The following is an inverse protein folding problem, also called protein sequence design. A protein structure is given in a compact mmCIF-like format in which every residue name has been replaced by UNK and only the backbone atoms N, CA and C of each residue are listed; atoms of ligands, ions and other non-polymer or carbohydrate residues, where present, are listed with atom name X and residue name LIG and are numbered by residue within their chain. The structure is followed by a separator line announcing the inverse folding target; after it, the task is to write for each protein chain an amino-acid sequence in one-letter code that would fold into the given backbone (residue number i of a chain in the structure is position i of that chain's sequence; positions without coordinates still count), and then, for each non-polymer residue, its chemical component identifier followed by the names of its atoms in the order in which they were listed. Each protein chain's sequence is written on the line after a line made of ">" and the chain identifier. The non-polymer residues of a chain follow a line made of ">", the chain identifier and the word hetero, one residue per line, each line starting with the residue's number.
data_IF_437953514298
#
_entry.id   IF_437953514298
#
_cell.length_a   1.000
_cell.length_b   1.000
_cell.length_c   1.000
_cell.angle_alpha   90.00
_cell.angle_beta   90.00
_cell.angle_gamma   90.00
#
_symmetry.space_group_name_H-M   'P 1'
#
loop_
_entity.id
_entity.type
_entity.pdbx_description
1 polymer ?
2 polymer ?
3 polymer ?
4 non-polymer ?
5 non-polymer ?
6 non-polymer ?
7 water ?
#
# COMPACT_ATOMS: atom_id res chain seq x y z
N UNK A 1 18.13 -21.94 14.22
CA UNK A 1 18.16 -21.88 15.72
C UNK A 1 16.74 -21.87 16.27
N UNK A 2 15.88 -20.94 15.84
CA UNK A 2 14.43 -20.99 16.22
C UNK A 2 13.81 -22.20 15.52
N UNK A 3 13.12 -23.04 16.28
CA UNK A 3 12.41 -24.25 15.76
C UNK A 3 11.02 -24.34 16.40
N UNK A 4 10.01 -24.62 15.59
CA UNK A 4 8.63 -24.89 16.08
C UNK A 4 8.33 -26.36 15.82
N UNK A 5 8.18 -27.13 16.89
CA UNK A 5 7.85 -28.57 16.82
C UNK A 5 6.35 -28.72 17.08
N UNK A 6 5.63 -29.17 16.06
CA UNK A 6 4.16 -29.37 16.08
C UNK A 6 3.85 -30.87 16.27
N UNK A 7 2.70 -31.17 16.89
CA UNK A 7 2.12 -32.52 17.02
C UNK A 7 0.69 -32.43 17.57
N UNK A 8 -0.08 -33.52 17.46
CA UNK A 8 -1.39 -33.69 18.13
C UNK A 8 -2.56 -33.95 17.17
N UNK A 9 -2.29 -33.96 15.84
CA UNK A 9 -3.35 -34.12 14.82
C UNK A 9 -3.94 -35.53 14.76
N UNK A 10 -5.05 -35.68 14.04
CA UNK A 10 -5.66 -36.99 13.75
C UNK A 10 -7.12 -36.89 13.31
N UNK A 11 -7.84 -38.01 13.41
CA UNK A 11 -9.26 -38.15 13.00
C UNK A 11 -10.16 -38.23 14.24
N UNK A 12 -11.25 -37.46 14.25
CA UNK A 12 -12.28 -37.47 15.33
C UNK A 12 -13.68 -37.36 14.68
N UNK A 13 -14.73 -37.78 15.39
CA UNK A 13 -16.14 -37.58 14.99
C UNK A 13 -16.57 -36.14 15.33
N UNK A 14 -17.67 -35.63 14.71
CA UNK A 14 -18.26 -34.35 15.11
C UNK A 14 -18.66 -34.32 16.59
N UNK A 15 -18.35 -33.21 17.29
CA UNK A 15 -18.55 -33.04 18.74
C UNK A 15 -17.30 -33.39 19.54
N UNK A 16 -16.38 -34.17 18.94
CA UNK A 16 -15.16 -34.67 19.58
C UNK A 16 -14.13 -33.58 19.84
N UNK A 17 -13.03 -33.97 20.49
CA UNK A 17 -11.95 -33.08 20.99
C UNK A 17 -10.60 -33.49 20.40
N UNK A 18 -9.67 -32.54 20.30
CA UNK A 18 -8.27 -32.77 19.86
C UNK A 18 -7.39 -31.67 20.48
N UNK A 19 -6.15 -32.01 20.86
CA UNK A 19 -5.19 -31.06 21.47
C UNK A 19 -3.91 -30.99 20.65
N UNK A 20 -3.69 -29.85 19.98
CA UNK A 20 -2.45 -29.58 19.21
C UNK A 20 -1.42 -28.92 20.12
N UNK A 21 -0.14 -29.19 19.86
CA UNK A 21 1.00 -28.65 20.64
C UNK A 21 1.99 -27.99 19.67
N UNK A 22 2.57 -26.88 20.12
CA UNK A 22 3.66 -26.14 19.42
C UNK A 22 4.79 -25.91 20.42
N UNK A 23 5.86 -26.71 20.34
CA UNK A 23 7.06 -26.58 21.18
C UNK A 23 8.03 -25.62 20.48
N UNK A 24 8.26 -24.46 21.08
CA UNK A 24 9.14 -23.39 20.55
C UNK A 24 10.49 -23.46 21.26
N UNK A 25 11.58 -23.47 20.48
CA UNK A 25 12.98 -23.39 20.97
C UNK A 25 13.74 -22.37 20.12
N UNK A 26 14.84 -21.83 20.65
CA UNK A 26 15.77 -20.95 19.94
C UNK A 26 15.53 -19.48 20.21
N UNK A 27 14.45 -19.12 20.93
CA UNK A 27 14.19 -17.75 21.42
C UNK A 27 15.01 -17.52 22.69
N UNK A 28 15.65 -16.36 22.80
CA UNK A 28 16.49 -15.93 23.95
C UNK A 28 15.58 -15.41 25.09
N UNK A 29 14.30 -15.14 24.81
CA UNK A 29 13.34 -14.55 25.79
C UNK A 29 11.89 -14.87 25.35
N UNK A 30 10.93 -14.43 26.16
CA UNK A 30 9.46 -14.63 25.96
C UNK A 30 8.87 -13.57 24.99
N UNK A 31 9.70 -12.70 24.37
CA UNK A 31 9.16 -11.62 23.49
C UNK A 31 8.98 -12.14 22.06
N UNK A 32 7.96 -12.95 21.91
CA UNK A 32 7.50 -13.55 20.63
C UNK A 32 6.02 -13.85 20.82
N UNK A 33 5.35 -14.17 19.72
CA UNK A 33 3.90 -14.45 19.70
C UNK A 33 3.69 -15.64 18.78
N UNK A 34 2.69 -16.46 19.12
CA UNK A 34 2.33 -17.67 18.35
C UNK A 34 0.98 -17.43 17.66
N UNK A 35 0.83 -18.00 16.48
CA UNK A 35 -0.45 -18.06 15.75
C UNK A 35 -0.71 -19.51 15.35
N UNK A 36 -1.98 -19.88 15.33
CA UNK A 36 -2.45 -21.10 14.65
C UNK A 36 -3.17 -20.70 13.36
N UNK A 37 -2.61 -21.17 12.23
CA UNK A 37 -3.25 -21.09 10.89
C UNK A 37 -3.73 -22.48 10.47
N UNK A 38 -4.90 -22.52 9.84
CA UNK A 38 -5.44 -23.77 9.26
C UNK A 38 -5.64 -23.56 7.76
N UNK A 39 -5.40 -24.62 6.98
CA UNK A 39 -5.45 -24.60 5.51
C UNK A 39 -6.33 -25.76 5.05
N UNK A 40 -7.61 -25.47 4.82
CA UNK A 40 -8.64 -26.42 4.33
C UNK A 40 -8.49 -26.59 2.82
N UNK A 41 -8.95 -27.71 2.23
CA UNK A 41 -8.69 -28.01 0.82
C UNK A 41 -8.98 -26.86 -0.16
N UNK A 42 -8.01 -26.54 -1.00
CA UNK A 42 -8.09 -25.50 -2.05
C UNK A 42 -8.25 -24.08 -1.50
N UNK A 43 -7.96 -23.86 -0.21
CA UNK A 43 -8.05 -22.51 0.42
C UNK A 43 -6.65 -22.02 0.86
N UNK A 44 -6.56 -20.73 1.19
CA UNK A 44 -5.36 -20.11 1.79
C UNK A 44 -5.28 -20.52 3.27
N UNK A 45 -4.10 -20.39 3.87
CA UNK A 45 -3.89 -20.48 5.34
C UNK A 45 -4.65 -19.34 6.02
N UNK A 46 -5.49 -19.66 7.01
CA UNK A 46 -6.36 -18.68 7.70
C UNK A 46 -6.09 -18.75 9.21
N UNK A 47 -5.85 -17.61 9.85
CA UNK A 47 -5.60 -17.57 11.30
C UNK A 47 -6.86 -17.92 12.08
N UNK A 48 -6.75 -18.72 13.14
CA UNK A 48 -7.93 -19.09 13.98
C UNK A 48 -7.70 -18.66 15.44
N UNK A 49 -6.47 -18.71 15.93
CA UNK A 49 -6.13 -18.35 17.34
C UNK A 49 -4.70 -17.79 17.42
N UNK A 50 -4.48 -16.92 18.40
CA UNK A 50 -3.18 -16.23 18.61
C UNK A 50 -2.89 -16.16 20.10
N UNK A 51 -1.59 -16.25 20.46
CA UNK A 51 -1.14 -15.98 21.84
C UNK A 51 0.08 -15.04 21.80
N UNK A 52 -0.07 -13.89 22.46
CA UNK A 52 1.06 -12.98 22.77
C UNK A 52 1.69 -13.43 24.08
N UNK A 53 2.88 -14.04 24.00
CA UNK A 53 3.48 -14.86 25.09
C UNK A 53 3.82 -13.96 26.28
N UNK A 54 4.44 -12.79 26.08
CA UNK A 54 4.93 -11.91 27.18
C UNK A 54 3.75 -11.48 28.06
N UNK A 55 2.65 -11.09 27.42
CA UNK A 55 1.41 -10.51 28.03
C UNK A 55 0.44 -11.66 28.37
N UNK A 56 0.69 -12.84 27.82
CA UNK A 56 -0.22 -14.02 27.94
C UNK A 56 -1.64 -13.64 27.48
N UNK A 57 -1.74 -12.96 26.33
CA UNK A 57 -3.03 -12.47 25.81
C UNK A 57 -3.45 -13.34 24.63
N UNK A 58 -4.61 -14.02 24.74
CA UNK A 58 -5.13 -14.84 23.64
C UNK A 58 -6.15 -14.10 22.79
N UNK A 59 -6.28 -14.52 21.53
CA UNK A 59 -7.26 -14.00 20.55
C UNK A 59 -7.80 -15.18 19.76
N UNK A 60 -9.09 -15.14 19.40
CA UNK A 60 -9.79 -16.20 18.61
C UNK A 60 -10.65 -15.54 17.53
N UNK A 61 -10.78 -16.19 16.37
CA UNK A 61 -11.81 -15.79 15.36
C UNK A 61 -13.17 -16.20 15.92
N UNK A 62 -14.24 -15.50 15.53
CA UNK A 62 -15.60 -15.66 16.12
C UNK A 62 -16.09 -17.10 15.96
N UNK A 63 -15.72 -17.78 14.87
CA UNK A 63 -16.22 -19.13 14.52
C UNK A 63 -15.66 -20.20 15.46
N UNK A 64 -14.57 -19.95 16.21
CA UNK A 64 -13.99 -20.96 17.15
C UNK A 64 -14.09 -20.47 18.59
N UNK A 65 -14.75 -19.33 18.80
CA UNK A 65 -14.77 -18.54 20.07
C UNK A 65 -14.85 -19.48 21.28
N UNK A 66 -15.96 -20.22 21.44
CA UNK A 66 -16.31 -20.94 22.71
C UNK A 66 -15.95 -22.43 22.61
N UNK A 67 -15.29 -22.85 21.53
CA UNK A 67 -14.91 -24.26 21.26
C UNK A 67 -13.39 -24.43 21.40
N UNK A 68 -12.63 -23.42 20.98
CA UNK A 68 -11.14 -23.46 20.96
C UNK A 68 -10.59 -22.67 22.14
N UNK A 69 -9.50 -23.17 22.73
CA UNK A 69 -8.75 -22.54 23.85
C UNK A 69 -7.26 -22.64 23.54
N UNK A 70 -6.56 -21.51 23.58
CA UNK A 70 -5.09 -21.47 23.41
C UNK A 70 -4.47 -21.20 24.79
N UNK A 71 -3.32 -21.82 25.06
CA UNK A 71 -2.63 -21.76 26.37
C UNK A 71 -1.15 -22.08 26.17
N UNK A 72 -0.33 -21.72 27.17
CA UNK A 72 1.12 -22.02 27.18
C UNK A 72 1.48 -22.67 28.52
N UNK A 73 2.32 -23.69 28.49
CA UNK A 73 3.01 -24.25 29.67
C UNK A 73 4.45 -23.72 29.67
N UNK A 74 4.79 -22.96 30.70
CA UNK A 74 6.09 -22.24 30.86
C UNK A 74 7.23 -23.26 30.77
N UNK A 75 7.13 -24.36 31.54
CA UNK A 75 8.17 -25.37 31.80
C UNK A 75 8.76 -25.90 30.48
N UNK A 76 7.90 -26.32 29.54
CA UNK A 76 8.29 -27.03 28.29
C UNK A 76 8.25 -26.06 27.10
N UNK A 77 7.92 -24.78 27.34
CA UNK A 77 7.92 -23.73 26.29
C UNK A 77 6.96 -24.13 25.16
N UNK A 78 5.87 -24.82 25.52
CA UNK A 78 4.90 -25.39 24.56
C UNK A 78 3.58 -24.60 24.66
N UNK A 79 3.06 -24.17 23.51
CA UNK A 79 1.70 -23.59 23.38
C UNK A 79 0.75 -24.69 22.88
N UNK A 80 -0.41 -24.80 23.49
CA UNK A 80 -1.48 -25.78 23.15
C UNK A 80 -2.70 -25.06 22.59
N UNK A 81 -3.36 -25.70 21.61
CA UNK A 81 -4.72 -25.35 21.14
C UNK A 81 -5.64 -26.52 21.46
N UNK A 82 -6.48 -26.37 22.49
CA UNK A 82 -7.54 -27.34 22.85
C UNK A 82 -8.75 -27.03 21.95
N UNK A 83 -9.10 -27.96 21.07
CA UNK A 83 -10.23 -27.86 20.11
C UNK A 83 -11.33 -28.83 20.57
N UNK A 84 -12.44 -28.27 21.06
CA UNK A 84 -13.61 -29.03 21.57
C UNK A 84 -14.78 -28.81 20.61
N UNK A 85 -15.86 -29.58 20.77
CA UNK A 85 -17.07 -29.52 19.90
C UNK A 85 -16.64 -29.34 18.44
N UNK A 86 -15.70 -30.15 17.96
CA UNK A 86 -15.16 -30.05 16.58
C UNK A 86 -16.28 -30.32 15.56
N UNK A 87 -16.23 -29.62 14.43
CA UNK A 87 -17.24 -29.70 13.35
C UNK A 87 -16.53 -30.00 12.03
N UNK A 88 -17.26 -30.49 11.00
CA UNK A 88 -16.65 -30.81 9.70
C UNK A 88 -15.90 -29.64 9.06
N UNK A 89 -16.34 -28.40 9.30
CA UNK A 89 -15.74 -27.15 8.76
C UNK A 89 -14.34 -26.91 9.37
N UNK A 90 -14.00 -27.60 10.47
CA UNK A 90 -12.69 -27.47 11.18
C UNK A 90 -11.64 -28.37 10.52
N UNK A 91 -12.04 -29.22 9.56
CA UNK A 91 -11.09 -30.10 8.83
C UNK A 91 -10.14 -29.22 8.01
N UNK A 92 -8.83 -29.47 8.13
CA UNK A 92 -7.73 -28.66 7.56
C UNK A 92 -6.39 -29.18 8.06
N UNK A 93 -5.28 -28.75 7.43
CA UNK A 93 -3.90 -28.89 7.98
C UNK A 93 -3.66 -27.68 8.90
N UNK A 94 -3.31 -27.92 10.16
CA UNK A 94 -3.10 -26.88 11.21
C UNK A 94 -1.60 -26.65 11.35
N UNK A 95 -1.19 -25.39 11.21
CA UNK A 95 0.20 -24.89 11.37
C UNK A 95 0.27 -23.99 12.61
N UNK A 96 1.34 -24.10 13.40
CA UNK A 96 1.71 -23.03 14.36
C UNK A 96 2.78 -22.18 13.67
N UNK A 97 2.78 -20.89 13.98
CA UNK A 97 3.72 -19.92 13.40
C UNK A 97 4.16 -18.99 14.53
N UNK A 98 5.39 -18.47 14.46
CA UNK A 98 5.96 -17.58 15.48
C UNK A 98 6.50 -16.32 14.80
N UNK A 99 6.40 -15.20 15.50
CA UNK A 99 7.03 -13.93 15.14
C UNK A 99 7.63 -13.26 16.36
N UNK A 100 8.70 -12.49 16.16
CA UNK A 100 9.42 -11.73 17.23
C UNK A 100 8.69 -10.41 17.47
N UNK A 101 7.45 -10.50 17.96
CA UNK A 101 6.62 -9.34 18.34
C UNK A 101 5.62 -9.77 19.41
N UNK A 102 5.06 -8.79 20.13
CA UNK A 102 3.94 -9.00 21.07
C UNK A 102 2.65 -8.68 20.34
N UNK A 103 1.91 -9.69 19.88
CA UNK A 103 0.61 -9.41 19.26
C UNK A 103 0.18 -10.48 18.27
N UNK A 104 -0.47 -10.05 17.20
CA UNK A 104 -1.28 -10.93 16.33
C UNK A 104 -1.35 -10.37 14.93
N UNK A 105 -1.43 -11.24 13.93
CA UNK A 105 -1.57 -10.82 12.51
C UNK A 105 -2.34 -11.90 11.75
N UNK A 106 -3.24 -11.50 10.87
CA UNK A 106 -3.98 -12.41 9.96
C UNK A 106 -3.10 -12.83 8.78
N UNK A 107 -2.01 -12.10 8.46
CA UNK A 107 -1.17 -12.39 7.27
C UNK A 107 -0.16 -13.48 7.58
N UNK A 108 -0.19 -14.65 6.88
CA UNK A 108 0.88 -15.65 7.05
C UNK A 108 2.28 -15.09 6.78
N UNK A 109 2.38 -14.19 5.80
CA UNK A 109 3.64 -13.52 5.39
C UNK A 109 4.25 -12.75 6.57
N UNK A 110 3.48 -12.44 7.62
CA UNK A 110 3.97 -11.68 8.81
C UNK A 110 4.66 -12.59 9.82
N UNK A 111 4.61 -13.92 9.61
CA UNK A 111 5.25 -14.92 10.51
C UNK A 111 6.45 -15.54 9.78
N UNK A 112 7.61 -15.43 10.39
CA UNK A 112 8.89 -15.88 9.79
C UNK A 112 9.18 -17.34 10.17
N UNK A 113 8.49 -17.89 11.17
CA UNK A 113 8.79 -19.25 11.72
C UNK A 113 7.51 -20.09 11.71
N UNK A 114 7.66 -21.35 11.26
CA UNK A 114 6.51 -22.23 10.95
C UNK A 114 6.82 -23.65 11.40
N UNK A 115 5.85 -24.27 12.05
CA UNK A 115 5.84 -25.71 12.30
C UNK A 115 5.55 -26.45 11.01
N UNK A 116 5.91 -27.74 10.97
CA UNK A 116 5.38 -28.69 9.96
C UNK A 116 3.90 -28.89 10.32
N UNK A 117 3.00 -28.70 9.36
CA UNK A 117 1.55 -28.84 9.59
C UNK A 117 1.19 -30.21 10.15
N UNK A 118 0.04 -30.30 10.83
CA UNK A 118 -0.58 -31.58 11.29
C UNK A 118 -1.99 -31.63 10.74
N UNK A 119 -2.41 -32.80 10.25
CA UNK A 119 -3.74 -33.01 9.63
C UNK A 119 -4.79 -33.13 10.74
N UNK A 120 -5.87 -32.33 10.64
CA UNK A 120 -7.09 -32.48 11.50
C UNK A 120 -8.28 -32.80 10.58
N UNK A 121 -8.94 -33.93 10.84
CA UNK A 121 -10.13 -34.42 10.08
C UNK A 121 -11.28 -34.71 11.06
N UNK A 122 -12.43 -34.07 10.81
CA UNK A 122 -13.69 -34.24 11.59
C UNK A 122 -14.73 -34.80 10.60
N UNK A 123 -15.04 -36.10 10.69
CA UNK A 123 -16.01 -36.77 9.81
C UNK A 123 -16.64 -37.95 10.55
N UNK A 124 -17.77 -38.44 10.02
CA UNK A 124 -18.49 -39.62 10.54
C UNK A 124 -18.07 -40.85 9.74
N UNK B 5 -9.63 12.01 30.78
CA UNK B 5 -9.15 12.72 29.56
C UNK B 5 -8.57 11.71 28.56
N UNK B 6 -9.43 11.06 27.78
CA UNK B 6 -9.04 9.93 26.89
C UNK B 6 -8.35 10.48 25.64
N UNK B 7 -7.27 9.82 25.21
CA UNK B 7 -6.51 10.23 24.00
C UNK B 7 -7.45 10.18 22.80
N UNK B 8 -7.39 11.21 21.92
CA UNK B 8 -8.28 11.27 20.75
C UNK B 8 -7.83 10.33 19.60
N UNK B 9 -7.71 9.03 19.89
CA UNK B 9 -7.29 8.02 18.88
C UNK B 9 -8.31 7.93 17.75
N UNK B 10 -9.60 8.15 18.03
CA UNK B 10 -10.68 8.14 17.02
C UNK B 10 -10.38 9.05 15.81
N UNK B 11 -9.76 10.20 16.04
CA UNK B 11 -9.39 11.17 14.96
C UNK B 11 -8.45 10.50 13.94
N UNK B 12 -7.62 9.56 14.40
CA UNK B 12 -6.67 8.82 13.52
C UNK B 12 -7.38 7.58 12.93
N UNK B 13 -7.90 6.71 13.78
CA UNK B 13 -8.40 5.37 13.37
C UNK B 13 -9.64 5.53 12.49
N UNK B 14 -10.45 6.56 12.76
CA UNK B 14 -11.78 6.73 12.14
C UNK B 14 -11.78 7.90 11.14
N UNK B 15 -10.62 8.41 10.73
CA UNK B 15 -10.54 9.48 9.71
C UNK B 15 -11.25 9.02 8.43
N UNK B 16 -11.97 9.91 7.76
CA UNK B 16 -12.75 9.55 6.53
C UNK B 16 -11.77 9.10 5.44
N UNK B 17 -10.67 9.82 5.25
CA UNK B 17 -9.65 9.46 4.23
C UNK B 17 -8.30 9.35 4.92
N UNK B 18 -7.45 8.49 4.38
CA UNK B 18 -6.07 8.28 4.88
C UNK B 18 -5.12 8.84 3.84
N UNK B 19 -3.88 9.08 4.26
CA UNK B 19 -2.76 9.49 3.39
C UNK B 19 -2.36 8.35 2.47
N UNK B 20 -1.84 8.69 1.30
CA UNK B 20 -0.98 7.77 0.51
C UNK B 20 0.25 7.44 1.37
N UNK B 21 0.74 6.22 1.25
CA UNK B 21 1.91 5.77 2.07
C UNK B 21 3.15 6.65 1.80
N UNK B 22 3.43 7.04 0.56
CA UNK B 22 4.66 7.83 0.27
C UNK B 22 4.56 9.16 1.03
N UNK B 23 3.35 9.65 1.22
CA UNK B 23 3.06 10.95 1.86
C UNK B 23 2.37 10.73 3.21
N UNK B 24 2.84 9.74 3.94
CA UNK B 24 2.19 9.30 5.20
C UNK B 24 2.03 10.45 6.19
N UNK B 25 0.95 10.42 6.96
CA UNK B 25 0.59 11.44 7.97
C UNK B 25 1.10 11.05 9.35
N UNK B 26 1.38 12.04 10.17
CA UNK B 26 1.76 11.86 11.59
C UNK B 26 0.85 12.75 12.44
N UNK B 27 0.25 12.16 13.46
CA UNK B 27 -0.56 12.88 14.46
C UNK B 27 0.18 12.80 15.78
N UNK B 28 0.43 13.95 16.40
CA UNK B 28 0.99 13.97 17.77
C UNK B 28 -0.17 13.84 18.76
N UNK B 29 -0.02 12.92 19.72
CA UNK B 29 -0.97 12.70 20.83
C UNK B 29 -0.25 13.05 22.15
N UNK B 30 -0.89 13.83 22.98
CA UNK B 30 -0.32 14.41 24.23
C UNK B 30 -1.42 14.65 25.27
N UNK B 31 -1.06 14.77 26.54
CA UNK B 31 -1.94 15.31 27.59
C UNK B 31 -3.22 14.47 27.68
N UNK B 32 -3.09 13.15 27.79
CA UNK B 32 -4.28 12.26 27.79
C UNK B 32 -3.93 10.87 28.33
N UNK B 33 -4.97 10.06 28.59
CA UNK B 33 -4.85 8.65 29.05
C UNK B 33 -5.14 7.74 27.85
N UNK B 34 -4.20 6.84 27.56
CA UNK B 34 -4.26 5.88 26.43
C UNK B 34 -4.47 4.47 27.00
N UNK B 35 -5.53 3.76 26.61
CA UNK B 35 -5.72 2.34 27.00
C UNK B 35 -5.31 1.48 25.80
N UNK B 36 -4.04 1.10 25.77
CA UNK B 36 -3.42 0.29 24.71
C UNK B 36 -4.05 -1.11 24.71
N UNK B 37 -4.42 -1.64 25.87
CA UNK B 37 -5.07 -2.99 25.95
C UNK B 37 -6.44 -2.96 25.26
N UNK B 38 -7.21 -1.88 25.42
CA UNK B 38 -8.55 -1.73 24.77
C UNK B 38 -8.35 -1.73 23.24
N UNK B 39 -7.33 -1.01 22.76
CA UNK B 39 -7.01 -1.00 21.31
C UNK B 39 -6.63 -2.43 20.89
N UNK B 40 -5.71 -3.06 21.62
CA UNK B 40 -5.18 -4.41 21.28
C UNK B 40 -6.32 -5.42 21.17
N UNK B 41 -7.32 -5.30 22.04
CA UNK B 41 -8.44 -6.27 22.16
C UNK B 41 -9.58 -5.95 21.17
N UNK B 42 -9.47 -4.88 20.40
CA UNK B 42 -10.50 -4.54 19.38
C UNK B 42 -10.47 -5.51 18.21
N UNK B 43 -11.62 -6.14 17.90
CA UNK B 43 -11.77 -7.07 16.76
C UNK B 43 -11.74 -6.29 15.43
N UNK B 44 -11.84 -4.97 15.46
CA UNK B 44 -11.76 -4.08 14.28
C UNK B 44 -10.40 -4.20 13.60
N UNK B 45 -9.35 -4.52 14.37
CA UNK B 45 -7.95 -4.59 13.90
C UNK B 45 -7.59 -6.05 13.62
N UNK B 46 -7.08 -6.32 12.42
CA UNK B 46 -6.67 -7.69 12.01
C UNK B 46 -5.15 -7.86 12.19
N UNK B 47 -4.40 -6.76 12.23
CA UNK B 47 -2.96 -6.73 12.57
C UNK B 47 -2.79 -5.86 13.82
N UNK B 48 -2.13 -6.38 14.85
CA UNK B 48 -1.76 -5.57 16.04
C UNK B 48 -0.51 -6.18 16.63
N UNK B 49 0.65 -5.59 16.33
CA UNK B 49 1.98 -6.15 16.73
C UNK B 49 2.79 -5.04 17.38
N UNK B 50 3.28 -5.28 18.60
CA UNK B 50 4.19 -4.35 19.30
C UNK B 50 5.60 -4.91 19.34
N UNK B 51 6.56 -4.00 19.28
CA UNK B 51 8.03 -4.22 19.25
C UNK B 51 8.66 -3.47 20.43
N UNK B 52 9.61 -4.11 21.11
CA UNK B 52 10.39 -3.50 22.22
C UNK B 52 9.55 -3.27 23.47
N UNK B 53 8.25 -3.54 23.41
CA UNK B 53 7.26 -3.27 24.49
C UNK B 53 5.99 -4.07 24.16
N UNK B 54 5.11 -4.28 25.13
CA UNK B 54 3.78 -4.91 24.90
C UNK B 54 2.69 -3.95 25.35
N UNK B 55 1.44 -4.15 24.91
CA UNK B 55 0.34 -3.31 25.38
C UNK B 55 0.20 -3.27 26.91
N UNK B 56 0.48 -4.38 27.60
CA UNK B 56 0.40 -4.40 29.09
C UNK B 56 1.44 -3.44 29.65
N UNK B 57 2.67 -3.48 29.12
CA UNK B 57 3.74 -2.58 29.60
C UNK B 57 3.35 -1.13 29.27
N UNK B 58 2.80 -0.87 28.08
CA UNK B 58 2.40 0.51 27.67
C UNK B 58 1.31 1.03 28.62
N UNK B 59 0.43 0.16 29.11
CA UNK B 59 -0.64 0.57 30.07
C UNK B 59 -0.03 1.07 31.39
N UNK B 60 1.25 0.78 31.64
CA UNK B 60 1.94 1.11 32.92
C UNK B 60 3.08 2.10 32.67
N UNK B 61 3.05 2.85 31.57
CA UNK B 61 4.14 3.82 31.22
C UNK B 61 3.54 5.19 30.86
N UNK B 62 4.31 6.26 31.07
CA UNK B 62 3.98 7.64 30.65
C UNK B 62 5.03 8.09 29.64
N UNK B 63 4.59 8.81 28.61
CA UNK B 63 5.48 9.39 27.59
C UNK B 63 5.18 10.88 27.48
N UNK B 64 6.13 11.61 26.93
CA UNK B 64 5.95 13.04 26.64
C UNK B 64 4.98 13.19 25.46
N UNK B 65 5.23 12.44 24.39
CA UNK B 65 4.40 12.46 23.16
C UNK B 65 4.28 11.03 22.66
N UNK B 66 3.14 10.75 22.04
CA UNK B 66 2.92 9.56 21.19
C UNK B 66 2.68 10.06 19.78
N UNK B 67 3.23 9.38 18.79
CA UNK B 67 3.03 9.70 17.36
C UNK B 67 2.24 8.55 16.76
N UNK B 68 1.16 8.90 16.08
CA UNK B 68 0.33 7.97 15.28
C UNK B 68 0.53 8.29 13.80
N UNK B 69 1.26 7.43 13.09
CA UNK B 69 1.51 7.55 11.65
C UNK B 69 0.45 6.72 10.92
N UNK B 70 -0.15 7.25 9.87
CA UNK B 70 -1.26 6.56 9.19
C UNK B 70 -1.17 6.72 7.68
N UNK B 71 -1.57 5.67 6.97
CA UNK B 71 -1.50 5.57 5.50
C UNK B 71 -2.23 4.33 5.06
N UNK B 72 -2.41 4.22 3.74
CA UNK B 72 -2.98 3.02 3.07
C UNK B 72 -1.92 2.33 2.20
N UNK B 73 -1.94 0.99 2.26
CA UNK B 73 -1.13 0.10 1.40
C UNK B 73 -2.04 -1.04 0.93
N UNK B 74 -1.53 -1.92 0.09
CA UNK B 74 -2.31 -3.10 -0.30
C UNK B 74 -2.04 -4.21 0.72
N UNK B 75 -2.97 -5.14 0.85
CA UNK B 75 -2.88 -6.22 1.85
C UNK B 75 -1.53 -6.94 1.86
N UNK B 76 -1.00 -7.33 0.70
CA UNK B 76 0.24 -8.16 0.65
C UNK B 76 1.44 -7.33 1.08
N UNK B 77 1.27 -6.03 1.32
CA UNK B 77 2.38 -5.16 1.81
C UNK B 77 2.32 -4.98 3.32
N UNK B 78 1.27 -5.42 4.00
CA UNK B 78 1.15 -5.19 5.46
C UNK B 78 2.37 -5.78 6.17
N UNK B 79 2.83 -6.95 5.76
CA UNK B 79 4.02 -7.57 6.40
C UNK B 79 5.26 -6.67 6.31
N UNK B 80 5.33 -5.74 5.36
CA UNK B 80 6.50 -4.83 5.23
C UNK B 80 6.53 -3.76 6.34
N UNK B 81 5.43 -3.54 7.06
CA UNK B 81 5.40 -2.52 8.16
C UNK B 81 5.88 -3.21 9.44
N UNK B 82 7.18 -3.46 9.51
CA UNK B 82 7.84 -4.14 10.63
C UNK B 82 9.34 -3.87 10.52
N UNK B 83 10.08 -3.95 11.64
CA UNK B 83 11.52 -3.78 11.57
C UNK B 83 12.17 -4.85 10.68
N UNK B 84 13.20 -4.46 9.93
CA UNK B 84 14.07 -5.41 9.19
C UNK B 84 13.41 -6.02 7.98
N UNK B 85 12.35 -5.42 7.46
CA UNK B 85 11.63 -5.90 6.26
C UNK B 85 12.19 -5.22 5.01
N UNK B 86 12.09 -5.90 3.87
CA UNK B 86 12.43 -5.36 2.53
C UNK B 86 11.18 -5.41 1.65
N UNK B 87 11.22 -4.68 0.54
CA UNK B 87 10.11 -4.49 -0.40
C UNK B 87 9.93 -3.02 -0.69
N UNK B 88 9.08 -2.69 -1.66
CA UNK B 88 8.93 -1.29 -2.15
C UNK B 88 8.47 -0.40 -1.01
N UNK B 89 7.60 -0.87 -0.13
CA UNK B 89 7.08 -0.01 0.97
C UNK B 89 8.16 0.22 2.01
N UNK B 90 8.76 -0.82 2.58
CA UNK B 90 9.80 -0.65 3.62
C UNK B 90 10.99 0.12 3.05
N UNK B 91 11.36 -0.11 1.79
CA UNK B 91 12.59 0.47 1.20
C UNK B 91 12.33 1.93 0.82
N UNK B 92 11.17 2.25 0.22
CA UNK B 92 10.99 3.53 -0.51
C UNK B 92 9.87 4.40 0.06
N UNK B 93 9.07 3.93 1.02
CA UNK B 93 7.81 4.64 1.42
C UNK B 93 7.75 4.93 2.91
N UNK B 94 7.88 3.89 3.74
CA UNK B 94 7.73 3.98 5.20
C UNK B 94 8.62 2.93 5.85
N UNK B 95 9.58 3.39 6.63
CA UNK B 95 10.66 2.56 7.22
C UNK B 95 10.66 2.70 8.74
N UNK B 96 10.63 1.56 9.43
CA UNK B 96 10.79 1.49 10.89
C UNK B 96 12.24 1.18 11.21
N UNK B 97 12.77 1.69 12.35
CA UNK B 97 14.14 1.38 12.75
C UNK B 97 14.27 -0.07 13.23
N UNK B 98 15.48 -0.60 13.14
CA UNK B 98 15.81 -1.98 13.57
C UNK B 98 15.40 -2.14 15.04
N UNK B 99 15.58 -1.10 15.86
CA UNK B 99 15.34 -1.14 17.33
C UNK B 99 13.99 -0.50 17.67
N UNK B 100 13.01 -0.58 16.76
CA UNK B 100 11.67 0.03 16.91
C UNK B 100 11.04 -0.34 18.25
N UNK B 101 10.56 0.67 18.98
CA UNK B 101 9.68 0.53 20.16
C UNK B 101 8.33 1.12 19.78
N UNK B 102 7.31 0.29 19.63
CA UNK B 102 5.95 0.79 19.35
C UNK B 102 5.11 -0.29 18.73
N UNK B 103 4.00 0.10 18.12
CA UNK B 103 2.98 -0.86 17.64
C UNK B 103 2.56 -0.56 16.21
N UNK B 104 2.28 -1.62 15.49
CA UNK B 104 1.79 -1.59 14.09
C UNK B 104 0.38 -2.18 14.10
N UNK B 105 -0.59 -1.40 13.61
CA UNK B 105 -2.03 -1.77 13.64
C UNK B 105 -2.54 -1.67 12.20
N UNK B 106 -3.31 -2.63 11.73
CA UNK B 106 -3.84 -2.57 10.36
C UNK B 106 -5.19 -3.26 10.29
N UNK B 107 -5.99 -2.86 9.31
CA UNK B 107 -7.33 -3.42 9.07
C UNK B 107 -7.69 -3.24 7.59
N UNK B 108 -8.50 -4.16 7.09
CA UNK B 108 -8.96 -4.13 5.69
C UNK B 108 -9.90 -2.94 5.51
N UNK B 109 -9.65 -2.10 4.50
CA UNK B 109 -10.46 -0.89 4.23
C UNK B 109 -11.10 -0.95 2.84
N UNK B 110 -11.29 -2.15 2.30
CA UNK B 110 -11.94 -2.34 0.99
C UNK B 110 -13.26 -1.54 0.92
N UNK B 111 -14.06 -1.56 1.98
CA UNK B 111 -15.42 -0.93 2.02
C UNK B 111 -15.30 0.60 1.95
N UNK B 112 -14.14 1.16 2.30
CA UNK B 112 -13.93 2.63 2.42
C UNK B 112 -13.11 3.15 1.23
N UNK B 113 -12.08 2.42 0.83
CA UNK B 113 -11.00 2.97 -0.02
C UNK B 113 -11.03 2.39 -1.45
N UNK B 114 -11.85 1.39 -1.76
CA UNK B 114 -12.02 0.91 -3.14
C UNK B 114 -13.24 1.58 -3.77
N UNK B 115 -13.24 1.67 -5.08
CA UNK B 115 -14.35 2.25 -5.87
C UNK B 115 -14.51 1.38 -7.11
N UNK B 116 -15.74 1.17 -7.55
CA UNK B 116 -16.04 0.62 -8.89
C UNK B 116 -15.30 1.49 -9.91
N UNK B 117 -14.50 0.88 -10.78
CA UNK B 117 -13.70 1.59 -11.80
C UNK B 117 -12.37 2.05 -11.26
N UNK B 118 -12.13 1.94 -9.96
CA UNK B 118 -10.82 2.22 -9.35
C UNK B 118 -10.80 3.53 -8.57
N UNK B 119 -10.24 3.47 -7.38
CA UNK B 119 -9.85 4.64 -6.56
C UNK B 119 -8.38 4.88 -6.83
N UNK B 120 -8.09 5.85 -7.69
CA UNK B 120 -6.71 6.15 -8.11
C UNK B 120 -6.04 7.16 -7.17
N UNK B 121 -6.71 7.58 -6.10
CA UNK B 121 -6.15 8.63 -5.18
C UNK B 121 -4.89 8.13 -4.47
N UNK B 122 -4.85 6.86 -4.06
CA UNK B 122 -3.73 6.31 -3.27
C UNK B 122 -2.55 5.91 -4.16
N UNK B 123 -1.37 6.42 -3.83
CA UNK B 123 -0.10 6.20 -4.56
C UNK B 123 0.91 5.53 -3.63
N UNK B 124 1.91 4.91 -4.24
CA UNK B 124 3.15 4.50 -3.54
C UNK B 124 4.34 4.76 -4.47
N UNK B 125 5.50 4.91 -3.85
CA UNK B 125 6.78 5.13 -4.56
C UNK B 125 7.34 3.75 -4.96
N UNK B 126 7.56 3.56 -6.27
CA UNK B 126 8.02 2.26 -6.83
C UNK B 126 9.56 2.25 -6.98
N UNK B 127 10.18 3.43 -7.02
CA UNK B 127 11.63 3.57 -7.31
C UNK B 127 12.24 4.65 -6.44
N UNK B 128 13.48 4.44 -6.02
CA UNK B 128 14.27 5.43 -5.24
C UNK B 128 15.74 5.08 -5.33
N UNK B 129 16.60 6.12 -5.37
CA UNK B 129 18.06 6.03 -5.55
C UNK B 129 18.68 5.27 -4.36
N UNK B 130 18.09 5.39 -3.18
CA UNK B 130 18.58 4.75 -1.94
C UNK B 130 17.37 4.43 -1.05
N UNK B 131 17.58 3.59 -0.03
CA UNK B 131 16.50 3.25 0.90
C UNK B 131 16.21 4.41 1.85
N UNK B 132 14.96 4.55 2.25
CA UNK B 132 14.58 5.56 3.28
C UNK B 132 15.29 5.23 4.58
N UNK B 133 15.63 6.28 5.31
CA UNK B 133 15.98 6.18 6.74
C UNK B 133 14.69 5.97 7.51
N UNK B 134 14.79 5.47 8.75
CA UNK B 134 13.61 5.33 9.60
C UNK B 134 12.86 6.66 9.78
N UNK B 135 11.55 6.60 9.57
CA UNK B 135 10.59 7.72 9.75
C UNK B 135 10.89 8.86 8.76
N UNK B 136 11.60 8.58 7.66
CA UNK B 136 11.78 9.58 6.57
C UNK B 136 10.52 9.61 5.70
N UNK B 137 10.21 10.78 5.15
CA UNK B 137 9.03 10.98 4.30
C UNK B 137 9.49 11.68 3.04
N UNK B 138 9.41 11.01 1.90
CA UNK B 138 9.90 11.52 0.59
C UNK B 138 8.67 11.80 -0.28
N UNK B 139 8.38 13.07 -0.59
CA UNK B 139 7.22 13.43 -1.45
C UNK B 139 7.73 14.00 -2.78
N UNK B 140 9.00 13.79 -3.11
CA UNK B 140 9.60 14.28 -4.38
C UNK B 140 9.01 13.53 -5.59
N UNK B 141 9.03 14.16 -6.76
CA UNK B 141 8.39 13.68 -7.98
C UNK B 141 9.30 13.93 -9.18
N UNK B 142 10.60 13.64 -9.04
CA UNK B 142 11.57 13.73 -10.13
C UNK B 142 11.64 12.38 -10.86
N UNK B 143 11.92 12.41 -12.14
CA UNK B 143 12.15 11.17 -12.92
C UNK B 143 13.20 10.34 -12.19
N UNK B 144 12.95 9.03 -12.08
CA UNK B 144 13.92 8.10 -11.49
C UNK B 144 14.85 7.56 -12.59
N UNK B 145 16.15 7.86 -12.42
CA UNK B 145 17.23 7.41 -13.33
C UNK B 145 17.68 6.02 -12.88
N UNK B 146 17.20 4.99 -13.56
CA UNK B 146 17.41 3.58 -13.14
C UNK B 146 18.82 3.12 -13.54
N UNK B 147 19.42 3.73 -14.55
CA UNK B 147 20.74 3.32 -15.03
C UNK B 147 21.74 4.46 -15.01
N UNK B 148 22.81 4.33 -15.77
CA UNK B 148 23.95 5.28 -15.77
C UNK B 148 23.62 6.46 -16.68
N UNK B 149 22.65 6.34 -17.59
CA UNK B 149 22.33 7.38 -18.59
C UNK B 149 21.38 8.40 -17.98
N UNK B 150 21.75 9.70 -17.98
CA UNK B 150 20.84 10.76 -17.56
C UNK B 150 19.54 10.79 -18.38
N UNK B 151 18.41 11.06 -17.74
CA UNK B 151 17.07 11.12 -18.36
C UNK B 151 16.81 12.49 -19.03
N UNK B 152 17.46 13.55 -18.56
CA UNK B 152 17.32 14.92 -19.14
C UNK B 152 15.83 15.26 -19.37
N UNK B 153 15.01 14.96 -18.37
CA UNK B 153 13.59 15.35 -18.32
C UNK B 153 12.71 14.53 -19.21
N UNK B 154 13.16 13.35 -19.69
CA UNK B 154 12.35 12.54 -20.61
C UNK B 154 12.24 11.11 -20.06
N UNK B 155 11.02 10.64 -19.87
CA UNK B 155 10.79 9.23 -19.46
C UNK B 155 11.02 8.31 -20.66
N UNK B 156 11.55 7.14 -20.38
CA UNK B 156 11.77 6.12 -21.41
C UNK B 156 12.53 4.95 -20.81
N UNK B 157 13.39 4.31 -21.58
CA UNK B 157 14.18 3.18 -21.04
C UNK B 157 14.97 3.66 -19.82
N UNK B 158 14.79 2.97 -18.69
CA UNK B 158 15.52 3.23 -17.43
C UNK B 158 15.28 4.65 -16.93
N UNK B 159 14.16 5.26 -17.30
CA UNK B 159 13.79 6.63 -16.86
C UNK B 159 12.29 6.62 -16.56
N UNK B 160 11.92 6.41 -15.32
CA UNK B 160 10.52 6.14 -14.92
C UNK B 160 10.01 7.23 -13.97
N UNK B 161 8.70 7.46 -14.00
CA UNK B 161 8.05 8.33 -12.98
C UNK B 161 8.01 7.52 -11.68
N UNK B 162 8.34 8.11 -10.51
CA UNK B 162 8.60 7.29 -9.34
C UNK B 162 7.37 6.84 -8.56
N UNK B 163 6.21 7.44 -8.82
CA UNK B 163 4.96 7.11 -8.10
C UNK B 163 4.03 6.27 -8.99
N UNK B 164 3.18 5.47 -8.34
CA UNK B 164 2.25 4.53 -8.99
C UNK B 164 0.97 4.48 -8.18
N UNK B 165 -0.17 4.53 -8.87
CA UNK B 165 -1.51 4.39 -8.26
C UNK B 165 -1.79 2.89 -8.03
N UNK B 166 -2.46 2.60 -6.92
CA UNK B 166 -2.99 1.24 -6.63
C UNK B 166 -4.24 0.97 -7.47
N UNK B 167 -5.11 1.98 -7.63
CA UNK B 167 -6.35 1.83 -8.41
C UNK B 167 -7.35 0.88 -7.76
N UNK B 168 -7.44 0.90 -6.43
CA UNK B 168 -8.24 -0.09 -5.66
C UNK B 168 -9.66 -0.23 -6.21
N UNK B 169 -10.06 -1.48 -6.53
CA UNK B 169 -11.44 -1.87 -6.91
C UNK B 169 -11.92 -2.92 -5.92
N UNK B 170 -13.23 -2.91 -5.57
CA UNK B 170 -13.71 -3.80 -4.50
C UNK B 170 -13.60 -5.30 -4.84
N UNK B 171 -13.49 -5.62 -6.13
CA UNK B 171 -13.40 -7.02 -6.62
C UNK B 171 -11.95 -7.50 -6.68
N UNK B 172 -10.98 -6.69 -6.28
CA UNK B 172 -9.57 -7.14 -6.15
C UNK B 172 -9.50 -8.27 -5.12
N UNK B 173 -8.54 -9.18 -5.31
CA UNK B 173 -8.18 -10.18 -4.29
C UNK B 173 -7.68 -9.50 -3.03
N UNK B 174 -7.70 -10.20 -1.90
CA UNK B 174 -7.39 -9.56 -0.59
C UNK B 174 -5.94 -9.04 -0.58
N UNK B 175 -5.01 -9.67 -1.29
CA UNK B 175 -3.60 -9.23 -1.36
C UNK B 175 -3.51 -7.86 -2.01
N UNK B 176 -4.50 -7.50 -2.82
CA UNK B 176 -4.53 -6.24 -3.60
C UNK B 176 -5.57 -5.26 -3.04
N UNK B 177 -6.30 -5.64 -2.00
CA UNK B 177 -7.29 -4.74 -1.35
C UNK B 177 -6.56 -3.74 -0.48
N UNK B 178 -7.16 -2.56 -0.25
CA UNK B 178 -6.53 -1.55 0.60
C UNK B 178 -6.62 -1.97 2.07
N UNK B 179 -5.53 -1.70 2.79
CA UNK B 179 -5.43 -1.82 4.28
C UNK B 179 -5.02 -0.46 4.82
N UNK B 180 -5.80 0.01 5.80
CA UNK B 180 -5.41 1.14 6.67
C UNK B 180 -4.41 0.68 7.71
N UNK B 181 -3.40 1.51 7.95
CA UNK B 181 -2.28 1.22 8.88
C UNK B 181 -2.12 2.40 9.82
N UNK B 182 -1.95 2.11 11.09
CA UNK B 182 -1.53 3.10 12.12
C UNK B 182 -0.31 2.54 12.82
N UNK B 183 0.75 3.34 12.86
CA UNK B 183 1.98 2.99 13.61
C UNK B 183 2.07 3.94 14.80
N UNK B 184 2.14 3.38 16.01
CA UNK B 184 2.32 4.15 17.26
C UNK B 184 3.81 4.14 17.63
N UNK B 185 4.38 5.32 17.85
CA UNK B 185 5.75 5.48 18.36
C UNK B 185 5.72 6.42 19.56
N UNK B 186 6.79 6.41 20.34
CA UNK B 186 6.82 6.96 21.72
C UNK B 186 8.05 7.84 21.87
N UNK B 187 7.83 8.98 22.52
CA UNK B 187 8.90 9.96 22.74
C UNK B 187 8.94 10.37 24.21
N UNK B 188 10.14 10.35 24.77
CA UNK B 188 10.42 10.78 26.16
C UNK B 188 11.39 11.96 26.07
N UNK B 189 10.93 13.12 26.51
CA UNK B 189 11.81 14.32 26.60
C UNK B 189 11.94 14.72 28.07
N UNK B 190 12.89 15.63 28.32
CA UNK B 190 13.03 16.29 29.64
C UNK B 190 11.93 17.35 29.73
N UNK B 191 10.69 16.93 29.91
CA UNK B 191 9.47 17.76 29.93
C UNK B 191 8.40 16.95 30.64
N UNK B 192 7.29 17.56 31.11
CA UNK B 192 6.19 16.78 31.68
C UNK B 192 5.72 15.63 30.78
N UNK B 193 5.46 14.44 31.36
CA UNK B 193 5.11 13.20 30.64
C UNK B 193 3.61 12.97 30.68
N UNK B 194 2.90 13.56 29.72
CA UNK B 194 1.44 13.79 29.80
C UNK B 194 0.63 12.73 29.03
N UNK B 195 1.26 11.74 28.38
CA UNK B 195 0.50 10.57 27.81
C UNK B 195 0.82 9.32 28.61
N UNK B 196 -0.15 8.84 29.36
CA UNK B 196 0.00 7.73 30.33
C UNK B 196 -1.00 6.62 30.02
N UNK B 197 -0.58 5.37 30.21
CA UNK B 197 -1.52 4.24 30.32
C UNK B 197 -2.33 4.37 31.60
N UNK B 198 -3.45 3.63 31.73
CA UNK B 198 -4.38 3.83 32.83
C UNK B 198 -3.79 3.46 34.21
N UNK B 199 -2.84 2.51 34.24
CA UNK B 199 -2.21 1.98 35.49
C UNK B 199 -1.27 3.05 36.09
N UNK B 200 -0.68 3.89 35.25
CA UNK B 200 0.29 4.94 35.64
C UNK B 200 -0.43 6.30 35.61
N UNK B 201 -1.71 6.37 36.02
CA UNK B 201 -2.53 7.61 36.08
C UNK B 201 -3.00 7.85 37.53
N UNK C 3 -14.28 17.82 -14.22
CA UNK C 3 -14.04 18.20 -15.64
C UNK C 3 -13.67 19.69 -15.73
N UNK C 4 -12.70 20.01 -16.58
CA UNK C 4 -12.17 21.38 -16.84
C UNK C 4 -12.32 21.65 -18.34
N UNK C 5 -12.31 22.93 -18.74
CA UNK C 5 -12.27 23.26 -20.19
C UNK C 5 -10.83 23.42 -20.68
N UNK C 6 -10.42 22.59 -21.64
CA UNK C 6 -9.12 22.74 -22.34
C UNK C 6 -9.40 23.37 -23.69
N UNK C 7 -8.74 24.49 -23.95
CA UNK C 7 -8.93 25.23 -25.23
C UNK C 7 -7.76 24.87 -26.13
N UNK C 8 -8.05 24.08 -27.14
CA UNK C 8 -7.03 23.49 -28.03
C UNK C 8 -7.02 24.30 -29.33
N UNK C 9 -5.84 24.52 -29.90
CA UNK C 9 -5.70 25.25 -31.18
C UNK C 9 -4.52 24.73 -31.99
N UNK C 10 -4.48 25.15 -33.24
CA UNK C 10 -3.35 24.89 -34.14
C UNK C 10 -3.73 23.80 -35.11
N UNK C 11 -2.77 23.35 -35.85
CA UNK C 11 -3.00 22.26 -36.80
C UNK C 11 -3.23 22.84 -38.17
N UNK C 12 -3.64 22.02 -39.10
CA UNK C 12 -3.80 22.44 -40.50
C UNK C 12 -3.00 21.54 -41.41
N UNK C 13 -2.73 22.04 -42.60
CA UNK C 13 -2.09 21.31 -43.72
C UNK C 13 -0.61 21.68 -43.75
N UNK C 14 0.26 20.69 -43.88
CA UNK C 14 1.73 20.91 -43.95
C UNK C 14 2.28 19.89 -44.93
N UNK C 15 3.41 20.21 -45.56
CA UNK C 15 4.11 19.32 -46.51
C UNK C 15 4.94 18.32 -45.70
N UNK C 16 5.11 17.11 -46.23
CA UNK C 16 6.03 16.11 -45.65
C UNK C 16 7.33 16.83 -45.27
N UNK C 17 7.83 16.61 -44.07
CA UNK C 17 9.13 17.14 -43.59
C UNK C 17 8.93 18.43 -42.83
N UNK C 18 7.72 19.01 -42.90
CA UNK C 18 7.38 20.29 -42.27
C UNK C 18 7.09 20.18 -40.79
N UNK C 19 6.73 21.31 -40.19
CA UNK C 19 6.50 21.50 -38.73
C UNK C 19 5.13 22.15 -38.50
N UNK C 20 4.48 21.81 -37.39
CA UNK C 20 3.25 22.46 -36.89
C UNK C 20 3.36 22.51 -35.37
N UNK C 21 2.67 23.47 -34.75
CA UNK C 21 2.56 23.52 -33.28
C UNK C 21 1.09 23.44 -32.91
N UNK C 22 0.73 22.49 -32.04
CA UNK C 22 -0.58 22.48 -31.35
C UNK C 22 -0.44 23.10 -29.97
N UNK C 23 -1.50 23.76 -29.52
CA UNK C 23 -1.58 24.39 -28.18
C UNK C 23 -2.77 23.84 -27.44
N UNK C 24 -2.62 23.75 -26.13
CA UNK C 24 -3.70 23.34 -25.20
C UNK C 24 -3.58 24.28 -24.00
N UNK C 25 -4.61 25.08 -23.73
CA UNK C 25 -4.58 26.06 -22.63
C UNK C 25 -5.69 25.73 -21.64
N UNK C 26 -5.40 25.98 -20.37
CA UNK C 26 -6.37 25.84 -19.28
C UNK C 26 -6.00 26.84 -18.19
N UNK C 27 -6.98 27.57 -17.70
CA UNK C 27 -6.78 28.64 -16.70
C UNK C 27 -6.16 28.07 -15.42
N UNK C 28 -5.30 28.87 -14.80
CA UNK C 28 -4.83 28.63 -13.43
C UNK C 28 -4.04 27.34 -13.31
N UNK C 29 -4.37 26.54 -12.30
CA UNK C 29 -3.47 25.48 -11.79
C UNK C 29 -3.74 24.13 -12.46
N UNK C 30 -4.61 24.04 -13.46
CA UNK C 30 -4.99 22.74 -14.10
C UNK C 30 -3.73 21.96 -14.51
N UNK C 31 -2.84 22.52 -15.32
CA UNK C 31 -1.71 21.71 -15.83
C UNK C 31 -0.67 21.45 -14.73
N UNK C 32 -0.65 22.24 -13.67
CA UNK C 32 0.31 21.96 -12.56
C UNK C 32 -0.32 20.98 -11.55
N UNK C 33 -1.55 20.51 -11.82
CA UNK C 33 -2.29 19.60 -10.93
C UNK C 33 -2.41 18.21 -11.57
N UNK C 34 -2.73 18.15 -12.85
CA UNK C 34 -3.03 16.91 -13.60
C UNK C 34 -2.05 16.77 -14.75
N UNK C 35 -1.39 15.64 -14.87
CA UNK C 35 -0.59 15.31 -16.06
C UNK C 35 -1.47 15.39 -17.33
N UNK C 36 -0.86 15.75 -18.43
CA UNK C 36 -1.59 15.91 -19.70
C UNK C 36 -1.03 14.93 -20.73
N UNK C 37 -1.89 14.60 -21.68
CA UNK C 37 -1.50 13.80 -22.84
C UNK C 37 -2.06 14.38 -24.13
N UNK C 38 -1.32 14.17 -25.21
CA UNK C 38 -1.75 14.38 -26.60
C UNK C 38 -2.07 13.01 -27.20
N UNK C 39 -3.22 12.89 -27.85
CA UNK C 39 -3.69 11.66 -28.52
C UNK C 39 -4.00 12.00 -29.97
N UNK C 40 -4.03 11.02 -30.85
CA UNK C 40 -4.48 11.28 -32.23
C UNK C 40 -5.35 10.11 -32.70
N UNK C 41 -6.23 10.39 -33.62
CA UNK C 41 -7.15 9.40 -34.18
C UNK C 41 -7.27 9.62 -35.69
N UNK C 42 -6.90 8.61 -36.47
CA UNK C 42 -7.09 8.58 -37.94
C UNK C 42 -8.47 7.97 -38.22
N UNK C 43 -9.11 8.27 -39.37
CA UNK C 43 -10.42 7.72 -39.70
C UNK C 43 -10.46 6.19 -39.59
N UNK C 44 -11.46 5.70 -38.83
CA UNK C 44 -11.70 4.26 -38.60
C UNK C 44 -10.63 3.59 -37.75
N UNK C 45 -9.71 4.35 -37.13
CA UNK C 45 -8.67 3.79 -36.22
C UNK C 45 -8.95 4.25 -34.78
N UNK C 46 -8.30 3.60 -33.83
CA UNK C 46 -8.45 3.91 -32.39
C UNK C 46 -7.68 5.20 -32.09
N UNK C 47 -8.13 5.90 -31.06
CA UNK C 47 -7.42 7.11 -30.54
C UNK C 47 -6.18 6.64 -29.77
N UNK C 48 -4.98 7.00 -30.24
CA UNK C 48 -3.69 6.50 -29.73
C UNK C 48 -2.92 7.60 -29.02
N UNK C 49 -2.20 7.21 -27.98
CA UNK C 49 -1.27 8.09 -27.26
C UNK C 49 -0.16 8.58 -28.19
N UNK C 50 0.13 9.89 -28.10
CA UNK C 50 1.22 10.54 -28.88
C UNK C 50 2.34 10.97 -27.93
N UNK C 51 2.05 11.86 -26.99
CA UNK C 51 3.07 12.42 -26.10
C UNK C 51 2.39 13.11 -24.93
N UNK C 52 3.14 13.31 -23.85
CA UNK C 52 2.56 13.97 -22.69
C UNK C 52 3.59 14.61 -21.79
N UNK C 53 3.08 15.21 -20.72
CA UNK C 53 3.90 15.91 -19.73
C UNK C 53 3.30 15.66 -18.34
N UNK C 54 4.15 15.34 -17.37
CA UNK C 54 3.72 15.22 -15.96
C UNK C 54 3.31 16.61 -15.44
N UNK C 55 2.43 16.61 -14.45
CA UNK C 55 1.95 17.87 -13.82
C UNK C 55 3.13 18.70 -13.31
N UNK C 56 4.25 18.07 -13.01
CA UNK C 56 5.48 18.70 -12.48
C UNK C 56 6.11 19.66 -13.50
N UNK C 57 5.81 19.48 -14.78
CA UNK C 57 6.42 20.25 -15.89
C UNK C 57 7.85 19.83 -16.22
N UNK C 58 8.44 18.89 -15.48
CA UNK C 58 9.87 18.52 -15.61
C UNK C 58 10.05 17.14 -16.27
N UNK C 59 8.96 16.50 -16.67
CA UNK C 59 9.01 15.19 -17.35
C UNK C 59 8.08 15.22 -18.55
N UNK C 60 8.59 14.78 -19.69
CA UNK C 60 7.79 14.54 -20.89
C UNK C 60 8.06 13.12 -21.36
N UNK C 61 7.17 12.63 -22.19
CA UNK C 61 7.24 11.23 -22.66
C UNK C 61 6.51 11.12 -23.99
N UNK C 62 6.91 10.13 -24.77
CA UNK C 62 6.60 10.06 -26.21
C UNK C 62 6.32 8.62 -26.63
N UNK C 63 5.31 8.47 -27.48
CA UNK C 63 5.13 7.19 -28.23
C UNK C 63 6.35 6.89 -29.08
N UNK C 64 6.58 5.61 -29.35
CA UNK C 64 7.69 5.17 -30.22
C UNK C 64 7.56 5.78 -31.61
N UNK C 65 6.33 6.07 -32.07
CA UNK C 65 6.07 6.56 -33.44
C UNK C 65 6.57 8.01 -33.59
N UNK C 66 6.65 8.76 -32.48
CA UNK C 66 6.95 10.23 -32.63
C UNK C 66 8.23 10.60 -31.87
N UNK C 67 8.81 9.72 -31.06
CA UNK C 67 9.98 10.13 -30.23
C UNK C 67 11.11 10.61 -31.15
N UNK C 68 11.77 11.70 -30.81
CA UNK C 68 12.83 12.31 -31.61
C UNK C 68 12.31 13.25 -32.69
N UNK C 69 11.00 13.28 -32.96
CA UNK C 69 10.40 14.20 -33.97
C UNK C 69 9.48 15.20 -33.29
N UNK C 70 8.71 14.77 -32.31
CA UNK C 70 7.80 15.68 -31.58
C UNK C 70 8.40 16.01 -30.22
N UNK C 71 8.12 17.21 -29.72
CA UNK C 71 8.49 17.63 -28.35
C UNK C 71 7.26 18.27 -27.69
N UNK C 72 7.12 18.08 -26.39
CA UNK C 72 6.07 18.73 -25.56
C UNK C 72 6.78 19.77 -24.70
N UNK C 73 6.22 20.96 -24.63
CA UNK C 73 6.74 21.99 -23.71
C UNK C 73 5.56 22.66 -23.03
N UNK C 74 5.86 23.42 -21.98
CA UNK C 74 4.83 24.17 -21.23
C UNK C 74 5.41 25.54 -20.90
N UNK C 75 4.57 26.56 -21.00
CA UNK C 75 5.04 27.94 -20.78
C UNK C 75 5.38 28.16 -19.29
N UNK C 76 6.01 29.29 -19.01
CA UNK C 76 6.43 29.65 -17.63
C UNK C 76 5.21 29.78 -16.73
N UNK C 77 4.10 30.28 -17.26
CA UNK C 77 2.83 30.47 -16.53
C UNK C 77 2.23 29.12 -16.12
N UNK C 78 2.64 28.03 -16.78
CA UNK C 78 2.16 26.64 -16.55
C UNK C 78 0.70 26.48 -17.00
N UNK C 79 0.18 27.37 -17.86
CA UNK C 79 -1.25 27.31 -18.28
C UNK C 79 -1.40 26.89 -19.74
N UNK C 80 -0.30 26.72 -20.46
CA UNK C 80 -0.36 26.36 -21.89
C UNK C 80 0.69 25.29 -22.18
N UNK C 81 0.24 24.20 -22.80
CA UNK C 81 1.12 23.09 -23.20
C UNK C 81 1.10 23.03 -24.71
N UNK C 82 2.27 22.80 -25.28
CA UNK C 82 2.49 22.78 -26.74
C UNK C 82 2.92 21.40 -27.20
N UNK C 83 2.44 20.98 -28.36
CA UNK C 83 3.04 19.85 -29.09
C UNK C 83 3.75 20.41 -30.31
N UNK C 84 5.06 20.38 -30.27
CA UNK C 84 5.94 20.83 -31.38
C UNK C 84 6.12 19.62 -32.32
N UNK C 85 5.45 19.65 -33.46
CA UNK C 85 5.46 18.51 -34.43
C UNK C 85 6.50 18.83 -35.51
N UNK C 86 7.62 18.09 -35.55
CA UNK C 86 8.67 18.27 -36.58
C UNK C 86 8.78 17.01 -37.45
N UNK C 87 9.44 17.17 -38.59
CA UNK C 87 9.71 16.06 -39.56
C UNK C 87 8.42 15.29 -39.80
N UNK C 88 7.33 16.00 -40.07
CA UNK C 88 5.99 15.41 -40.22
C UNK C 88 5.96 14.49 -41.45
N UNK C 89 5.25 13.37 -41.32
CA UNK C 89 5.09 12.32 -42.36
C UNK C 89 3.60 12.16 -42.62
N UNK C 90 3.18 11.69 -43.82
CA UNK C 90 1.76 11.46 -44.10
C UNK C 90 1.08 10.58 -43.03
N UNK C 91 1.82 9.65 -42.42
CA UNK C 91 1.33 8.71 -41.39
C UNK C 91 0.92 9.47 -40.12
N UNK C 92 1.35 10.72 -39.98
CA UNK C 92 0.98 11.59 -38.82
C UNK C 92 -0.38 12.23 -39.06
N UNK C 93 -0.98 12.10 -40.24
CA UNK C 93 -2.31 12.67 -40.54
C UNK C 93 -3.34 12.08 -39.57
N UNK C 94 -4.06 12.93 -38.86
CA UNK C 94 -5.04 12.49 -37.84
C UNK C 94 -5.71 13.70 -37.20
N UNK C 95 -6.76 13.44 -36.44
CA UNK C 95 -7.31 14.45 -35.50
C UNK C 95 -6.55 14.33 -34.18
N UNK C 96 -6.00 15.44 -33.69
CA UNK C 96 -5.18 15.48 -32.46
C UNK C 96 -6.00 16.08 -31.33
N UNK C 97 -5.82 15.53 -30.14
CA UNK C 97 -6.59 15.92 -28.93
C UNK C 97 -5.59 16.10 -27.80
N UNK C 98 -5.84 17.07 -26.93
CA UNK C 98 -5.18 17.14 -25.59
C UNK C 98 -6.21 16.73 -24.56
N UNK C 99 -5.72 16.28 -23.42
CA UNK C 99 -6.56 15.79 -22.31
C UNK C 99 -5.71 15.76 -21.06
N UNK C 100 -6.35 15.50 -19.92
CA UNK C 100 -5.65 15.38 -18.63
C UNK C 100 -6.05 14.07 -17.97
N UNK C 101 -5.20 13.60 -17.08
CA UNK C 101 -5.46 12.39 -16.29
C UNK C 101 -5.27 12.67 -14.80
N UNK C 102 -6.04 12.00 -13.96
CA UNK C 102 -5.84 11.95 -12.49
C UNK C 102 -5.08 10.67 -12.11
N UNK C 103 -4.83 9.79 -13.09
CA UNK C 103 -4.24 8.44 -12.83
C UNK C 103 -2.73 8.49 -12.98
N UNK C 104 -2.01 8.20 -11.91
CA UNK C 104 -0.53 8.17 -11.92
C UNK C 104 -0.09 6.75 -12.26
N UNK C 105 0.52 6.60 -13.42
CA UNK C 105 1.21 5.37 -13.88
C UNK C 105 2.71 5.65 -13.94
N UNK C 106 3.51 4.88 -13.21
CA UNK C 106 4.98 5.03 -13.15
C UNK C 106 5.55 4.82 -14.55
N UNK C 107 4.96 3.90 -15.28
CA UNK C 107 5.33 3.56 -16.67
C UNK C 107 4.34 4.23 -17.59
N UNK C 108 4.76 5.32 -18.25
CA UNK C 108 3.83 6.12 -19.08
C UNK C 108 3.34 5.24 -20.23
N UNK C 109 4.15 4.22 -20.57
CA UNK C 109 3.87 3.26 -21.64
C UNK C 109 2.53 2.55 -21.42
N UNK C 110 1.96 2.62 -20.22
CA UNK C 110 0.69 1.92 -19.91
C UNK C 110 -0.51 2.85 -20.07
N UNK C 111 -0.30 4.14 -20.35
CA UNK C 111 -1.45 5.06 -20.54
C UNK C 111 -2.25 4.67 -21.78
N UNK C 112 -3.57 4.78 -21.68
CA UNK C 112 -4.51 4.70 -22.82
C UNK C 112 -5.51 5.84 -22.71
N UNK C 113 -6.32 6.01 -23.74
CA UNK C 113 -7.33 7.10 -23.80
C UNK C 113 -8.30 6.97 -22.62
N UNK C 114 -8.59 5.74 -22.15
CA UNK C 114 -9.55 5.52 -21.04
C UNK C 114 -9.10 6.24 -19.76
N UNK C 115 -7.82 6.54 -19.62
CA UNK C 115 -7.24 7.16 -18.40
C UNK C 115 -7.45 8.67 -18.41
N UNK C 116 -7.86 9.23 -19.55
CA UNK C 116 -7.87 10.70 -19.76
C UNK C 116 -9.30 11.21 -19.90
N UNK C 117 -9.47 12.50 -19.57
CA UNK C 117 -10.75 13.21 -19.69
C UNK C 117 -10.52 14.68 -19.96
N UNK C 118 -11.61 15.44 -19.90
CA UNK C 118 -11.63 16.89 -20.19
C UNK C 118 -11.03 17.15 -21.57
N UNK C 119 -11.36 16.32 -22.55
CA UNK C 119 -10.78 16.35 -23.91
C UNK C 119 -10.90 17.76 -24.51
N UNK C 120 -9.82 18.26 -25.08
CA UNK C 120 -9.86 19.42 -25.99
C UNK C 120 -10.66 19.09 -27.24
N UNK C 121 -11.08 20.10 -27.96
CA UNK C 121 -11.68 19.92 -29.29
C UNK C 121 -10.61 19.35 -30.24
N UNK C 122 -10.96 18.30 -30.96
CA UNK C 122 -10.00 17.70 -31.90
C UNK C 122 -9.59 18.68 -32.98
N UNK C 123 -8.33 18.65 -33.37
CA UNK C 123 -7.85 19.52 -34.48
C UNK C 123 -7.19 18.65 -35.54
N UNK C 124 -7.60 18.89 -36.78
CA UNK C 124 -7.09 18.15 -37.96
C UNK C 124 -5.64 18.57 -38.22
N UNK C 125 -4.78 17.57 -38.33
CA UNK C 125 -3.43 17.71 -38.92
C UNK C 125 -3.39 16.84 -40.17
N UNK C 126 -3.03 17.43 -41.30
CA UNK C 126 -2.95 16.73 -42.61
C UNK C 126 -1.55 16.97 -43.16
N UNK C 127 -0.83 15.89 -43.40
CA UNK C 127 0.54 15.93 -43.99
C UNK C 127 0.44 15.33 -45.39
N UNK C 128 0.68 16.15 -46.40
CA UNK C 128 0.58 15.75 -47.82
C UNK C 128 1.98 15.68 -48.42
N UNK C 129 2.21 14.67 -49.27
CA UNK C 129 3.45 14.51 -50.08
C UNK C 129 3.33 15.43 -51.30
#
# INVERSE_FOLDING_TARGET
>A
QVQLVESGGGLVQPGGSLRLSCAASGFTNDFYSIAWFRQAPGKEREGVSWLSVSDNTPTYVDSVKDRFTISRHNANNTVYLQMNMLKPEDTAIYYCAAGRFAGRDTWPSSYDYWGQGTQVTVSSKHHHHHH
>B
PNITNLCPFGEVFNATRFASVYAWNRKRISNCVADYSVLYNSASFSTFKCYGVSPTKLNDLCFTNVYADSFVIRGDEVRQIAPGQTGKIADYNYKLPDDFTGCVIAWNSNNLDSKVGGNYNYLYRLFRKSNLKPFERDISTEIYQAGSTPCNGVEGFNCYFPLQSYGFQPTYGVGYQPYRVVVLSFELLHAPATVCGPKKSTNKHHHHHH
>C
MAQVQLVESGGGLVKTGGSLRLSCAASGRTFSTYSMGWFRQAPGKEREFVAGMRWTGSSTFYSDSVKGRFTVSRNNAKDTVYLHMNSLKPEDTAVYYCAITTIVRAYYTEYTEADFGSWGQGTQVTVSSKHHHHHH
#
